data_IF_874452496924
#
_entry.id   IF_874452496924
#
_cell.length_a   1.000
_cell.length_b   1.000
_cell.length_c   1.000
_cell.angle_alpha   90.00
_cell.angle_beta   90.00
_cell.angle_gamma   90.00
#
_symmetry.space_group_name_H-M   'P 1'
#
loop_
_entity.id
_entity.type
_entity.pdbx_description
1 polymer ?
#
# COMPACT_ATOMS: atom_id res chain seq x y z
N UNK A 1 11.88 1.58 -33.79
CA UNK A 1 10.92 2.70 -33.04
C UNK A 1 9.86 3.37 -33.31
N UNK A 2 8.81 2.98 -33.56
CA UNK A 2 7.47 3.23 -33.95
C UNK A 2 6.86 4.28 -32.46
N UNK A 3 6.94 5.64 -32.75
CA UNK A 3 6.62 6.54 -31.85
C UNK A 3 5.18 6.42 -31.90
N UNK A 4 4.45 6.22 -30.86
CA UNK A 4 2.93 6.34 -30.57
C UNK A 4 2.71 7.36 -30.57
N UNK A 5 1.91 7.88 -31.52
CA UNK A 5 1.58 9.46 -31.56
C UNK A 5 0.34 9.71 -30.38
N UNK A 6 0.57 10.45 -29.20
CA UNK A 6 -0.21 11.08 -28.29
C UNK A 6 -1.46 11.56 -28.35
N UNK A 7 -1.73 12.52 -29.59
CA UNK A 7 -2.79 12.95 -30.48
C UNK A 7 -3.55 11.94 -30.61
N UNK A 8 -3.51 10.81 -30.89
CA UNK A 8 -4.18 9.74 -31.95
C UNK A 8 -4.80 9.23 -30.63
N UNK A 9 -4.83 9.04 -29.04
CA UNK A 9 -4.87 8.42 -28.30
C UNK A 9 -6.13 9.14 -27.53
N UNK A 10 -5.80 10.79 -27.18
CA UNK A 10 -6.78 12.02 -27.27
C UNK A 10 -8.15 11.73 -27.98
N UNK A 11 -8.00 11.70 -29.54
CA UNK A 11 -9.10 11.69 -30.35
C UNK A 11 -10.05 10.59 -29.58
N UNK A 12 -9.30 9.48 -29.64
CA UNK A 12 -10.20 7.50 -29.55
C UNK A 12 -10.49 8.24 -28.34
N UNK A 13 -10.38 8.83 -27.38
CA UNK A 13 -11.26 9.23 -25.82
C UNK A 13 -12.65 9.92 -26.03
N UNK A 14 -12.36 11.17 -26.98
CA UNK A 14 -13.28 12.05 -26.85
C UNK A 14 -14.29 11.67 -27.98
N UNK A 15 -14.10 10.46 -28.82
CA UNK A 15 -15.45 9.86 -29.53
C UNK A 15 -16.25 9.05 -28.71
N UNK A 16 -15.87 8.12 -27.67
CA UNK A 16 -17.34 7.68 -26.29
C UNK A 16 -17.86 8.70 -25.37
N UNK A 17 -17.27 9.59 -25.90
CA UNK A 17 -18.93 9.99 -24.62
C UNK A 17 -19.78 10.03 -24.99
N UNK A 18 -20.72 8.97 -24.10
CA UNK A 18 -22.26 9.47 -23.80
C UNK A 18 -22.94 11.19 -23.54
N UNK A 19 -23.60 11.50 -23.31
CA UNK A 19 -24.96 12.36 -23.39
C UNK A 19 -25.45 12.36 -22.02
N UNK A 20 -25.43 13.33 -21.05
CA UNK A 20 -25.44 13.35 -19.78
C UNK A 20 -27.29 13.70 -19.37
N UNK A 21 -28.14 12.45 -19.19
CA UNK A 21 -28.98 12.98 -18.74
C UNK A 21 -29.60 12.08 -17.06
N UNK A 22 -29.44 12.46 -15.61
CA UNK A 22 -29.85 11.87 -14.66
C UNK A 22 -29.30 12.32 -13.70
N UNK A 23 -30.28 12.84 -12.69
CA UNK A 23 -29.23 13.31 -11.36
C UNK A 23 -29.63 12.24 -10.51
N UNK A 24 -28.83 11.39 -10.25
CA UNK A 24 -28.65 10.83 -9.12
C UNK A 24 -27.68 10.23 -8.31
N UNK A 25 -27.61 10.55 -7.09
CA UNK A 25 -26.57 10.54 -6.17
C UNK A 25 -25.56 10.23 -6.00
N UNK A 26 -23.69 10.51 -6.16
CA UNK A 26 -22.82 9.99 -6.86
C UNK A 26 -22.02 10.23 -5.53
N UNK A 27 -21.90 8.77 -5.52
CA UNK A 27 -20.78 8.08 -4.41
C UNK A 27 -18.99 8.35 -4.42
N UNK A 28 -19.07 9.30 -5.40
CA UNK A 28 -17.15 8.99 -6.10
C UNK A 28 -16.11 10.38 -6.22
N UNK A 29 -16.24 11.13 -5.12
CA UNK A 29 -15.69 12.39 -4.94
C UNK A 29 -14.13 11.73 -3.94
N UNK A 30 -13.04 10.57 -4.15
CA UNK A 30 -12.66 10.51 -3.21
C UNK A 30 -11.81 11.78 -3.36
N UNK A 31 -11.74 12.27 -2.10
CA UNK A 31 -10.95 13.87 -2.00
C UNK A 31 -9.17 12.74 -1.91
N UNK A 32 -8.09 13.92 -2.00
CA UNK A 32 -6.79 13.07 -1.90
C UNK A 32 -5.98 13.07 -0.93
N UNK A 33 -7.16 13.16 0.75
CA UNK A 33 -6.85 12.30 1.77
C UNK A 33 -7.32 10.88 1.39
N UNK A 34 -8.48 10.69 0.77
CA UNK A 34 -8.88 9.34 0.56
C UNK A 34 -7.53 8.15 -0.02
N UNK A 35 -7.13 8.52 -0.67
CA UNK A 35 -6.16 7.55 -1.98
C UNK A 35 -4.93 7.34 -0.43
N UNK A 36 -4.55 8.24 0.21
CA UNK A 36 -3.83 8.08 0.93
C UNK A 36 -3.94 6.49 1.98
N UNK A 37 -5.51 6.73 2.46
CA UNK A 37 -6.35 5.66 3.43
C UNK A 37 -6.05 4.35 2.74
N UNK A 38 -6.39 4.19 2.01
CA UNK A 38 -6.91 3.37 0.57
C UNK A 38 -5.21 2.36 0.76
N UNK A 39 -4.34 3.12 0.37
CA UNK A 39 -3.47 2.83 0.25
C UNK A 39 -2.53 1.95 1.18
N UNK A 40 -2.92 2.48 2.48
CA UNK A 40 -2.83 1.57 3.79
C UNK A 40 -3.87 -0.02 3.78
N UNK A 41 -4.89 0.19 3.12
CA UNK A 41 -5.59 -0.89 3.29
C UNK A 41 -4.80 -2.04 2.30
N UNK A 42 -4.22 -1.70 1.20
CA UNK A 42 -3.58 -1.98 -0.06
C UNK A 42 -2.49 -2.55 0.52
N UNK A 43 -1.78 -2.22 1.53
CA UNK A 43 -0.33 -2.51 1.84
C UNK A 43 0.15 -3.76 2.57
N UNK A 44 -1.39 -4.71 2.53
CA UNK A 44 -1.19 -5.84 3.36
C UNK A 44 -1.55 -7.14 2.83
N UNK A 45 -2.27 -7.44 1.45
CA UNK A 45 -2.20 -8.54 0.46
C UNK A 45 -1.16 -8.64 -0.37
N UNK A 46 0.07 -9.13 -0.31
CA UNK A 46 0.41 -10.17 -1.28
C UNK A 46 1.54 -9.61 -2.20
N UNK A 47 1.88 -8.33 -2.64
CA UNK A 47 2.52 -7.97 -3.73
C UNK A 47 2.65 -6.39 -4.14
N UNK A 48 3.31 -5.29 -3.32
CA UNK A 48 3.41 -3.93 -2.75
C UNK A 48 4.90 -4.14 -3.07
N UNK A 49 5.49 -4.62 -4.28
CA UNK A 49 7.03 -4.10 -4.34
C UNK A 49 6.62 -3.18 -6.54
N UNK A 50 5.22 -3.61 -6.63
CA UNK A 50 5.67 -2.67 -8.21
C UNK A 50 5.10 -1.28 -7.65
N UNK A 51 5.73 -0.82 -8.59
CA UNK A 51 5.49 0.89 -8.75
C UNK A 51 4.19 1.27 -9.06
N UNK A 52 3.14 1.77 -8.14
CA UNK A 52 2.34 1.76 -8.43
C UNK A 52 1.82 2.50 -9.68
N UNK A 53 2.30 3.62 -10.26
CA UNK A 53 2.21 4.10 -11.81
C UNK A 53 2.74 3.18 -12.97
N UNK A 54 3.32 1.98 -12.52
CA UNK A 54 3.60 1.20 -13.54
C UNK A 54 2.00 0.33 -13.41
N UNK A 55 1.68 0.03 -12.18
CA UNK A 55 0.72 -0.47 -12.52
C UNK A 55 -0.55 0.16 -13.27
N UNK A 56 -0.76 1.28 -12.67
CA UNK A 56 -2.12 2.32 -13.32
C UNK A 56 -1.42 2.21 -14.76
N UNK A 57 -0.65 2.44 -15.58
CA UNK A 57 -0.34 2.85 -17.02
C UNK A 57 -0.10 1.28 -17.61
N UNK A 58 -0.03 0.24 -17.00
CA UNK A 58 -0.12 -0.99 -17.85
C UNK A 58 -1.57 -1.33 -17.76
N UNK A 59 -2.16 -0.82 -16.24
CA UNK A 59 -3.82 -1.29 -16.48
C UNK A 59 -4.83 -0.39 -17.38
N UNK A 60 -4.40 1.05 -17.74
CA UNK A 60 -4.97 1.88 -18.62
C UNK A 60 -4.89 1.28 -19.96
N UNK A 61 -3.48 1.51 -20.22
CA UNK A 61 -2.76 0.56 -21.75
C UNK A 61 -3.87 -0.94 -22.28
N UNK A 62 -3.74 -1.61 -21.20
CA UNK A 62 -4.55 -2.61 -21.08
C UNK A 62 -6.13 -2.58 -21.60
N UNK A 63 -6.85 -1.19 -20.55
CA UNK A 63 -7.69 -1.20 -21.17
C UNK A 63 -8.71 -0.76 -22.49
N UNK A 64 -7.47 0.13 -22.44
CA UNK A 64 -7.54 0.83 -23.85
C UNK A 64 -6.98 0.26 -25.09
N UNK A 65 -6.39 -0.88 -25.26
CA UNK A 65 -5.93 -2.01 -26.16
C UNK A 65 -7.33 -2.54 -27.32
N UNK A 66 -7.25 -2.67 -28.53
CA UNK A 66 -7.56 -3.53 -29.13
C UNK A 66 -7.34 -4.82 -29.56
N UNK A 67 -8.45 -5.73 -29.46
CA UNK A 67 -7.36 -7.20 -29.38
C UNK A 67 -6.70 -7.87 -30.38
N UNK A 68 -6.35 -6.66 -30.99
CA UNK A 68 -5.65 -7.77 -31.94
C UNK A 68 -3.66 -6.93 -31.81
N UNK A 69 -3.82 -6.30 -30.18
CA UNK A 69 -2.41 -6.01 -30.06
C UNK A 69 -1.56 -7.31 -29.83
N UNK A 70 -0.73 -8.18 -29.96
CA UNK A 70 0.12 -9.19 -30.10
C UNK A 70 1.12 -9.35 -28.42
N UNK A 71 1.04 -7.82 -28.04
CA UNK A 71 2.23 -7.70 -26.87
C UNK A 71 1.60 -8.01 -25.69
N UNK A 72 1.78 -9.47 -25.15
CA UNK A 72 1.44 -9.96 -23.87
C UNK A 72 1.06 -8.92 -22.48
N UNK A 73 0.23 -8.78 -21.85
CA UNK A 73 0.43 -7.68 -20.80
C UNK A 73 0.86 -8.35 -19.75
N UNK A 74 1.65 -7.77 -18.69
CA UNK A 74 2.38 -8.03 -17.56
C UNK A 74 1.23 -8.01 -16.34
N UNK A 75 0.99 -9.43 -16.36
CA UNK A 75 -0.05 -10.45 -15.91
C UNK A 75 -0.30 -9.75 -14.58
N UNK A 76 1.09 -9.39 -14.27
CA UNK A 76 1.07 -9.27 -12.35
C UNK A 76 0.59 -7.89 -12.23
N UNK A 77 1.17 -6.93 -13.24
CA UNK A 77 0.53 -6.12 -13.22
C UNK A 77 -0.75 -5.64 -13.63
N UNK A 78 -1.35 -6.84 -14.12
CA UNK A 78 -3.13 -6.53 -14.63
C UNK A 78 -3.75 -7.01 -12.75
N UNK A 79 -2.97 -7.92 -12.44
CA UNK A 79 -3.58 -8.90 -11.39
C UNK A 79 -3.63 -7.47 -10.09
N UNK A 80 -1.95 -6.49 -10.04
CA UNK A 80 -2.01 -5.62 -9.15
C UNK A 80 -3.24 -4.33 -9.23
N UNK A 81 -3.96 -4.22 -10.34
CA UNK A 81 -4.91 -3.27 -11.53
C UNK A 81 -5.98 -3.36 -10.71
N UNK A 82 -6.28 -4.68 -10.71
CA UNK A 82 -7.62 -5.15 -10.53
C UNK A 82 -7.82 -4.81 -8.88
N UNK A 83 -6.82 -4.97 -8.15
CA UNK A 83 -7.15 -5.31 -6.79
C UNK A 83 -7.41 -4.08 -6.63
N UNK A 84 -6.69 -2.65 -7.29
CA UNK A 84 -6.56 -1.58 -7.08
C UNK A 84 -7.95 -1.04 -7.36
N UNK A 85 -8.66 -1.39 -8.68
CA UNK A 85 -9.74 -1.08 -8.95
C UNK A 85 -10.51 -1.75 -8.08
N UNK A 86 -10.87 -2.91 -7.28
CA UNK A 86 -11.50 -3.62 -6.21
C UNK A 86 -11.71 -3.02 -5.23
N UNK A 87 -10.35 -2.34 -4.88
CA UNK A 87 -10.55 -2.17 -3.29
C UNK A 87 -10.90 -0.56 -3.46
N UNK A 88 -10.16 0.17 -4.55
CA UNK A 88 -10.95 2.10 -4.69
C UNK A 88 -11.67 2.29 -5.27
N UNK A 89 -13.30 2.51 -4.61
CA UNK A 89 -14.36 2.77 -5.53
C UNK A 89 -14.10 3.64 -6.57
N UNK A 90 -14.34 3.34 -7.43
CA UNK A 90 -14.61 4.86 -8.92
C UNK A 90 -12.99 4.85 -9.47
N UNK A 91 -12.16 4.00 -8.87
CA UNK A 91 -10.54 4.45 -9.50
C UNK A 91 -10.37 4.22 -10.34
N UNK A 92 -10.82 2.53 -11.46
CA UNK A 92 -10.65 2.47 -12.87
C UNK A 92 -11.34 3.83 -13.36
N UNK A 93 -12.40 4.61 -13.33
CA UNK A 93 -13.11 5.16 -14.20
C UNK A 93 -12.51 6.54 -14.56
N UNK A 94 -11.69 7.03 -12.96
CA UNK A 94 -10.67 7.98 -12.42
C UNK A 94 -9.39 7.98 -13.18
N UNK A 95 -8.71 7.00 -13.09
CA UNK A 95 -7.66 6.95 -14.23
C UNK A 95 -7.78 6.84 -15.44
N UNK A 96 -9.12 5.97 -16.23
CA UNK A 96 -9.00 6.60 -17.33
C UNK A 96 -9.63 7.95 -17.93
N UNK A 97 -10.16 8.44 -17.36
CA UNK A 97 -10.46 10.10 -17.22
C UNK A 97 -9.09 10.85 -17.65
N UNK A 98 -8.30 9.94 -16.03
CA UNK A 98 -6.99 10.87 -16.15
C UNK A 98 -5.65 10.31 -17.10
N UNK A 99 -6.09 9.56 -18.07
CA UNK A 99 -5.48 8.73 -19.26
C UNK A 99 -4.30 9.80 -19.70
N UNK A 100 -4.94 11.12 -20.18
CA UNK A 100 -4.07 12.10 -20.45
C UNK A 100 -3.76 12.87 -19.85
N UNK A 101 -3.60 12.86 -18.57
CA UNK A 101 -3.01 13.63 -17.15
C UNK A 101 -1.88 12.73 -16.54
N UNK A 102 -1.13 12.55 -16.87
CA UNK A 102 0.60 11.67 -16.15
C UNK A 102 0.77 12.11 -14.98
N UNK A 103 0.85 13.80 -14.99
CA UNK A 103 1.16 14.50 -13.15
C UNK A 103 0.35 14.14 -12.42
N UNK A 104 -1.21 14.34 -12.86
CA UNK A 104 -2.23 13.64 -12.19
C UNK A 104 -2.31 12.67 -11.44
N UNK A 105 -2.46 11.85 -12.21
CA UNK A 105 -2.19 10.00 -12.34
C UNK A 105 -0.76 10.01 -10.92
N UNK A 106 0.22 10.49 -11.67
CA UNK A 106 1.63 10.35 -10.68
C UNK A 106 1.42 10.92 -9.17
N UNK A 107 0.51 12.17 -9.29
CA UNK A 107 0.17 12.82 -7.72
C UNK A 107 -0.62 11.53 -6.95
N UNK A 108 -1.62 10.93 -7.39
CA UNK A 108 -2.52 9.95 -6.90
C UNK A 108 -1.78 8.58 -6.63
N UNK A 109 -0.81 8.44 -7.68
CA UNK A 109 0.11 7.25 -7.05
C UNK A 109 0.58 7.26 -6.07
N UNK A 110 1.29 8.75 -5.87
CA UNK A 110 2.21 8.98 -4.57
C UNK A 110 1.50 8.89 -3.35
N UNK A 111 0.35 9.10 -3.40
CA UNK A 111 -0.75 9.07 -2.05
C UNK A 111 -0.59 7.84 -1.55
N UNK A 112 -1.44 6.81 -2.87
CA UNK A 112 -1.49 5.60 -2.56
C UNK A 112 0.35 4.87 -2.02
N UNK A 113 1.30 5.51 -2.74
CA UNK A 113 2.13 4.90 -2.11
C UNK A 113 3.01 5.26 -0.78
N UNK A 114 2.42 6.47 -0.45
CA UNK A 114 2.64 6.83 0.74
C UNK A 114 2.14 6.54 2.33
N UNK A 115 0.60 6.05 1.74
CA UNK A 115 -0.23 4.82 2.79
C UNK A 115 0.49 3.62 2.53
N UNK A 116 0.67 3.27 1.89
CA UNK A 116 1.38 1.60 1.69
C UNK A 116 3.06 1.72 2.72
N UNK A 117 3.58 2.72 2.56
CA UNK A 117 5.04 2.72 3.29
C UNK A 117 4.57 2.76 4.90
N UNK A 118 3.46 3.33 5.05
CA UNK A 118 3.38 4.01 6.65
C UNK A 118 3.02 2.80 6.86
N UNK A 119 1.60 1.69 6.98
CA UNK A 119 1.94 0.80 7.32
C UNK A 119 2.53 -0.06 7.54
N UNK A 120 3.87 -0.65 6.37
CA UNK A 120 4.94 -1.26 7.26
C UNK A 120 5.50 -0.46 8.34
N UNK A 121 5.78 0.83 8.33
CA UNK A 121 6.48 1.39 9.36
C UNK A 121 5.48 1.14 10.91
N UNK A 122 4.25 1.51 10.58
CA UNK A 122 3.13 1.20 11.91
C UNK A 122 3.72 -0.18 12.18
N UNK A 123 3.58 -1.28 11.32
CA UNK A 123 3.35 -2.49 11.63
C UNK A 123 4.65 -2.78 12.30
N UNK A 124 5.69 -2.40 11.87
CA UNK A 124 7.32 -2.39 13.12
C UNK A 124 6.84 -1.95 14.30
N UNK A 125 6.67 -0.45 14.15
CA UNK A 125 6.67 0.37 15.53
C UNK A 125 5.75 -0.25 16.30
N UNK A 126 4.15 -0.69 16.00
CA UNK A 126 3.52 -1.31 16.62
C UNK A 126 3.94 -2.15 17.38
N UNK A 127 4.97 -3.43 16.49
CA UNK A 127 5.71 -5.08 16.76
C UNK A 127 6.16 -4.52 18.71
N UNK A 128 7.15 -3.40 18.64
CA UNK A 128 7.99 -3.40 20.11
C UNK A 128 6.84 -2.86 21.51
N UNK A 129 5.09 -2.99 21.14
CA UNK A 129 4.28 -2.59 22.32
C UNK A 129 3.90 -4.13 22.30
N UNK A 130 3.71 -4.55 21.33
CA UNK A 130 2.93 -6.37 20.79
C UNK A 130 3.78 -7.30 21.68
N UNK A 131 4.80 -7.34 21.50
CA UNK A 131 5.93 -8.35 21.95
C UNK A 131 6.20 -8.10 23.57
N UNK A 132 6.02 -6.75 24.31
CA UNK A 132 6.06 -6.54 25.96
C UNK A 132 4.73 -7.14 26.09
N UNK A 133 3.54 -6.51 25.42
CA UNK A 133 2.40 -7.36 25.99
C UNK A 133 2.53 -8.75 26.16
N UNK A 134 2.86 -9.58 25.29
CA UNK A 134 3.23 -11.05 25.26
C UNK A 134 3.77 -11.41 26.16
N UNK A 135 4.81 -10.34 26.19
CA UNK A 135 6.06 -11.41 27.20
C UNK A 135 5.16 -11.22 28.91
N UNK A 136 4.68 -9.84 29.14
CA UNK A 136 4.10 -10.01 30.40
C UNK A 136 2.46 -10.48 30.76
N UNK A 137 1.88 -11.83 29.56
CA UNK A 137 0.89 -12.02 29.54
C UNK A 137 1.56 -13.92 30.08
N UNK A 138 2.50 -14.12 30.33
CA UNK A 138 3.03 -15.34 30.92
C UNK A 138 2.06 -15.71 32.44
N UNK A 139 2.31 -16.78 32.71
CA UNK A 139 2.39 -17.05 34.47
C UNK A 139 3.05 -16.06 35.59
N UNK A 140 2.39 -15.99 36.78
CA UNK A 140 2.87 -15.14 37.45
C UNK A 140 4.39 -15.13 37.89
N UNK A 141 4.91 -16.35 37.62
CA UNK A 141 5.95 -17.54 38.06
C UNK A 141 7.05 -16.64 36.58
N UNK A 142 6.56 -16.05 35.34
CA UNK A 142 7.64 -16.08 34.28
C UNK A 142 7.45 -14.29 34.17
N UNK A 143 6.53 -13.48 34.93
CA UNK A 143 6.70 -12.36 34.56
C UNK A 143 7.94 -11.81 34.87
N UNK A 144 8.30 -10.88 34.00
CA UNK A 144 9.82 -10.19 34.60
C UNK A 144 10.34 -9.43 35.83
N UNK A 145 11.14 -9.71 36.52
CA UNK A 145 10.85 -8.64 37.51
C UNK A 145 12.62 -8.48 37.70
N UNK A 146 13.01 -6.67 37.29
CA UNK A 146 11.75 -5.83 37.71
C UNK A 146 10.46 -5.74 36.74
N UNK A 147 9.01 -5.42 37.10
CA UNK A 147 8.24 -5.58 36.07
C UNK A 147 8.76 -4.45 34.69
N UNK A 148 8.79 -5.10 33.39
CA UNK A 148 8.34 -4.22 32.18
C UNK A 148 7.39 -3.10 32.20
N UNK A 149 8.54 -1.79 31.77
CA UNK A 149 7.60 -0.91 31.60
C UNK A 149 7.11 -0.84 29.86
N UNK A 150 5.65 -0.79 29.53
CA UNK A 150 5.07 -0.55 28.33
C UNK A 150 5.50 0.70 27.50
N UNK A 151 5.89 1.58 28.02
CA UNK A 151 5.81 3.07 27.61
C UNK A 151 7.39 3.58 27.30
N UNK A 152 8.07 3.08 28.13
CA UNK A 152 9.52 3.65 28.54
C UNK A 152 10.43 2.40 27.67
N UNK A 153 11.78 2.61 27.38
CA UNK A 153 12.91 1.86 26.78
C UNK A 153 13.90 1.42 28.22
N UNK A 154 13.86 2.23 29.11
CA UNK A 154 15.08 2.34 30.20
C UNK A 154 14.87 0.81 30.57
N UNK A 155 14.05 0.31 31.16
CA UNK A 155 14.05 -1.19 32.19
C UNK A 155 13.40 -2.42 30.95
N UNK A 156 14.22 -2.42 29.82
CA UNK A 156 14.42 -3.91 29.20
C UNK A 156 15.33 -3.42 28.38
N UNK A 157 15.77 -4.81 27.55
CA UNK A 157 16.37 -5.10 26.59
C UNK A 157 17.78 -5.11 27.16
N UNK A 158 18.99 -4.95 27.34
CA UNK A 158 19.99 -5.57 27.72
C UNK A 158 20.07 -4.12 29.10
N UNK A 159 19.24 -3.54 29.23
CA UNK A 159 18.84 -3.02 30.79
C UNK A 159 18.09 -3.57 31.74
N UNK A 160 17.86 -4.73 31.02
CA UNK A 160 17.07 -5.89 32.36
C UNK A 160 17.43 -6.89 32.02
N UNK A 161 17.66 -7.81 33.71
CA UNK A 161 18.43 -9.21 33.64
C UNK A 161 17.56 -9.87 32.51
N UNK A 162 16.26 -10.27 33.08
CA UNK A 162 15.71 -11.22 31.86
C UNK A 162 15.11 -11.45 30.51
N UNK A 163 15.37 -9.79 30.42
CA UNK A 163 15.44 -9.11 28.56
C UNK A 163 16.64 -9.97 28.14
N UNK A 164 17.70 -9.23 28.76
CA UNK A 164 19.39 -9.36 28.69
C UNK A 164 19.50 -11.39 28.00
N UNK A 165 19.19 -11.74 29.08
CA UNK A 165 19.36 -12.99 29.33
C UNK A 165 18.57 -13.35 28.00
N UNK A 166 17.47 -13.17 27.22
CA UNK A 166 16.74 -13.58 26.08
C UNK A 166 17.23 -13.30 24.81
N UNK A 167 17.79 -11.80 24.72
CA UNK A 167 19.20 -11.86 24.29
C UNK A 167 20.47 -11.94 23.79
N UNK A 168 21.06 -12.74 24.98
CA UNK A 168 22.82 -13.00 25.21
C UNK A 168 22.52 -14.44 24.42
N UNK A 169 23.35 -14.84 23.31
CA UNK A 169 23.38 -16.06 23.18
C UNK A 169 24.11 -16.94 24.42
N UNK A 170 23.53 -18.28 24.36
CA UNK A 170 23.79 -18.86 25.71
C UNK A 170 24.98 -19.22 26.23
N UNK A 171 26.18 -19.47 24.85
CA UNK A 171 27.48 -19.08 25.82
C UNK A 171 28.26 -18.06 26.44
N UNK A 172 27.49 -17.07 26.30
CA UNK A 172 27.56 -15.46 27.08
C UNK A 172 26.91 -15.47 28.47
N UNK A 173 27.57 -14.57 29.17
CA UNK A 173 26.52 -14.29 30.50
C UNK A 173 26.19 -13.07 30.45
N UNK A 174 24.93 -13.36 30.50
CA UNK A 174 23.94 -11.58 30.16
C UNK A 174 24.02 -10.08 30.70
N UNK A 175 25.37 -10.44 31.66
CA UNK A 175 25.12 -9.42 32.67
C UNK A 175 27.20 -9.19 32.11
N UNK A 176 27.97 -8.05 32.63
CA UNK A 176 29.25 -8.13 33.05
C UNK A 176 29.45 -8.18 34.37
#
# INVERSE_FOLDING_TARGET
MSVVDPEAIVAAVKERRPTAEGTENNPASVTSSGYYEFGRYCGRPGDVLLKADQVVNCGILNEIKDSDDETAPDERSIGAWNVLCEMIPGFKNRMLELSGDHSARKAICREIRAGMKKVRSDDTKSLKHGILSFMLLGTPTDQPSPALDGKTRHNRGWNHPQTARLLCPAKYDPTP
#
